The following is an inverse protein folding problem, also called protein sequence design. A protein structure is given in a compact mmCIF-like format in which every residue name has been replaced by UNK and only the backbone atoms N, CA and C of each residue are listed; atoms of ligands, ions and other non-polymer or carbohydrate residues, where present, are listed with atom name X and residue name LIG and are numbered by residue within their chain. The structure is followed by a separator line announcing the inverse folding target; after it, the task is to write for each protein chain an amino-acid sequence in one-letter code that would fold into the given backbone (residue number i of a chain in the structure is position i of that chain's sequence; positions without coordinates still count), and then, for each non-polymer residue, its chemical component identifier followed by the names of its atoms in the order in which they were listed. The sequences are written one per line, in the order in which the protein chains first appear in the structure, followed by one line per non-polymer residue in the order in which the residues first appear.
data_IF_514568119261
#
_entry.id   IF_514568119261
#
_cell.length_a   1.000
_cell.length_b   1.000
_cell.length_c   1.000
_cell.angle_alpha   90.00
_cell.angle_beta   90.00
_cell.angle_gamma   90.00
#
_symmetry.space_group_name_H-M   'P 1'
#
loop_
_entity.id
_entity.type
_entity.pdbx_description
1 polymer ?
#
# COMPACT_ATOMS: atom_id res chain seq x y z
N UNK A 1 18.59 -3.53 2.14
CA UNK A 1 18.03 -2.53 1.77
C UNK A 1 19.05 -1.32 2.82
N UNK A 2 19.61 -1.45 3.65
CA UNK A 2 20.66 -0.86 4.00
C UNK A 2 21.94 0.49 2.94
N UNK A 3 22.30 -0.04 2.02
CA UNK A 3 22.75 0.40 1.21
C UNK A 3 22.72 0.87 0.09
N UNK A 4 21.35 1.24 -0.16
CA UNK A 4 21.03 1.72 -1.41
C UNK A 4 19.67 2.66 -1.57
N UNK A 5 19.63 3.46 -0.85
CA UNK A 5 18.97 4.85 -0.76
C UNK A 5 19.42 5.66 -2.01
N UNK A 6 18.03 6.15 -2.69
CA UNK A 6 18.32 6.96 -3.73
C UNK A 6 18.83 8.40 -3.02
N UNK A 7 19.59 9.28 -3.66
CA UNK A 7 20.12 10.56 -2.74
C UNK A 7 18.88 11.39 -3.64
N UNK A 8 18.67 11.17 -4.37
CA UNK A 8 17.47 12.33 -4.51
C UNK A 8 15.84 12.06 -4.02
N UNK A 9 15.59 11.42 -3.90
CA UNK A 9 14.32 10.58 -3.36
C UNK A 9 14.32 9.60 -2.21
N UNK A 10 14.12 9.90 -0.81
CA UNK A 10 14.91 9.57 -0.23
C UNK A 10 13.79 7.88 0.46
N UNK A 11 12.60 8.07 -0.35
CA UNK A 11 11.33 7.34 -0.37
C UNK A 11 11.81 6.08 -0.93
N UNK A 12 12.06 6.68 -2.39
CA UNK A 12 12.03 5.88 -3.33
C UNK A 12 12.95 4.79 -2.91
N UNK A 13 12.62 3.40 -2.52
CA UNK A 13 13.69 2.56 -2.56
C UNK A 13 13.02 1.25 -3.24
N UNK A 14 14.55 0.38 -3.58
CA UNK A 14 14.74 -0.88 -4.32
C UNK A 14 13.47 -2.00 -3.49
N UNK A 15 12.49 -1.87 -4.72
CA UNK A 15 11.48 -3.46 -4.54
C UNK A 15 11.58 -4.28 -5.53
N UNK A 16 11.57 -5.41 -5.49
CA UNK A 16 10.92 -6.74 -6.40
C UNK A 16 9.48 -6.38 -6.49
N UNK A 17 8.84 -6.65 -7.64
CA UNK A 17 7.67 -7.33 -7.97
C UNK A 17 7.39 -8.84 -7.45
N UNK A 18 8.50 -9.40 -8.17
CA UNK A 18 8.57 -10.77 -7.95
C UNK A 18 9.89 -11.21 -7.65
N UNK A 19 10.04 -13.24 -7.34
CA UNK A 19 11.30 -12.83 -6.94
C UNK A 19 12.18 -13.18 -8.22
N UNK A 20 11.76 -13.27 -9.08
CA UNK A 20 12.66 -13.18 -10.54
C UNK A 20 12.93 -11.87 -11.03
N UNK A 21 12.35 -10.41 -10.45
CA UNK A 21 12.52 -9.41 -11.04
C UNK A 21 13.72 -8.44 -10.60
N UNK A 22 13.92 -7.61 -11.29
CA UNK A 22 14.77 -7.25 -10.91
C UNK A 22 14.88 -5.93 -9.80
N UNK A 23 15.49 -5.45 -9.14
CA UNK A 23 15.09 -4.67 -8.24
C UNK A 23 15.31 -3.23 -8.57
N UNK A 24 14.04 -2.45 -8.41
CA UNK A 24 13.96 -0.94 -8.95
C UNK A 24 13.99 -0.36 -7.77
N UNK A 25 14.20 1.37 -8.04
CA UNK A 25 13.73 2.04 -6.48
C UNK A 25 12.14 2.33 -7.90
N UNK A 26 11.18 2.15 -6.84
CA UNK A 26 9.93 2.40 -6.48
C UNK A 26 9.09 2.88 -5.43
N UNK A 27 8.46 3.58 -5.47
CA UNK A 27 7.42 3.95 -4.58
C UNK A 27 6.14 3.02 -4.39
N UNK A 28 5.64 2.52 -3.18
CA UNK A 28 4.49 2.08 -2.80
C UNK A 28 3.20 2.65 -3.36
N UNK A 29 2.35 2.13 -4.11
CA UNK A 29 0.82 3.28 -4.55
C UNK A 29 -0.43 2.58 -3.73
N UNK A 30 -1.18 2.75 -3.13
CA UNK A 30 -2.53 2.41 -1.98
C UNK A 30 -3.59 2.92 -2.64
N UNK A 31 -4.41 1.87 -3.65
CA UNK A 31 -5.70 2.45 -4.15
C UNK A 31 -7.07 2.17 -2.85
N UNK A 32 -7.85 2.61 -2.32
CA UNK A 32 -8.83 2.53 -2.28
C UNK A 32 -9.66 2.54 -3.67
N UNK A 33 -11.03 1.44 -3.54
CA UNK A 33 -11.63 1.27 -4.51
C UNK A 33 -13.29 1.02 -4.28
N UNK A 34 -14.29 1.71 -4.32
CA UNK A 34 -15.95 1.05 -4.15
C UNK A 34 -16.04 0.07 -5.19
N UNK A 35 -16.22 -1.10 -4.16
CA UNK A 35 -16.03 -2.73 -5.02
C UNK A 35 -17.35 -2.71 -6.16
N UNK A 36 -18.46 -2.20 -6.04
CA UNK A 36 -19.26 -1.76 -6.69
C UNK A 36 -19.80 -1.58 -8.19
N UNK A 37 -18.66 -0.58 -8.05
CA UNK A 37 -18.32 0.27 -9.87
C UNK A 37 -17.24 0.24 -10.10
N UNK A 38 -15.92 0.12 -8.97
CA UNK A 38 -14.88 -0.04 -9.24
C UNK A 38 -14.03 1.43 -9.17
N UNK A 39 -14.93 2.23 -9.06
CA UNK A 39 -14.55 3.26 -8.98
C UNK A 39 -13.18 3.76 -7.82
N UNK A 40 -12.41 4.31 -7.87
CA UNK A 40 -10.95 5.16 -7.39
C UNK A 40 -11.77 5.80 -6.25
N UNK A 41 -11.75 5.82 -5.19
CA UNK A 41 -12.39 6.28 -4.08
C UNK A 41 -11.07 7.94 -3.25
N UNK A 42 -9.51 6.98 -2.95
CA UNK A 42 -9.01 7.66 -2.47
C UNK A 42 -7.23 6.91 -3.14
N UNK A 43 -6.67 7.37 -3.31
CA UNK A 43 -5.21 6.99 -3.33
C UNK A 43 -4.10 7.88 -2.11
N UNK A 44 -3.26 6.68 -1.74
CA UNK A 44 -2.18 7.22 -0.98
C UNK A 44 -0.86 6.37 -1.48
N UNK A 45 0.58 7.17 -1.53
CA UNK A 45 1.65 6.70 -1.70
C UNK A 45 2.56 6.90 -0.71
N UNK A 46 3.41 5.87 -0.33
CA UNK A 46 4.30 5.56 0.58
C UNK A 46 5.79 5.14 0.27
N UNK A 47 6.72 5.20 0.94
CA UNK A 47 7.99 4.73 1.12
C UNK A 47 7.82 3.09 0.53
N UNK A 48 8.81 2.48 0.26
CA UNK A 48 8.78 1.05 0.39
C UNK A 48 9.19 0.30 1.17
N UNK A 49 8.55 0.39 2.49
CA UNK A 49 8.62 -0.52 3.57
C UNK A 49 7.68 -1.31 3.59
N UNK A 50 8.11 -3.06 4.04
CA UNK A 50 7.47 -4.06 4.18
C UNK A 50 5.91 -3.98 5.80
N UNK A 51 5.68 -2.85 5.72
CA UNK A 51 4.97 -2.73 7.11
C UNK A 51 3.68 -1.44 6.32
N UNK A 52 4.15 -0.43 5.40
CA UNK A 52 3.59 0.92 5.13
C UNK A 52 2.20 0.42 4.61
N UNK A 53 2.15 -0.64 3.62
CA UNK A 53 0.80 -1.16 2.92
C UNK A 53 -0.68 -1.37 4.11
N UNK A 54 -0.22 -1.98 5.07
CA UNK A 54 -1.09 -2.22 6.28
C UNK A 54 -1.68 -0.82 6.90
N UNK A 55 -0.77 0.09 7.00
CA UNK A 55 -0.47 1.47 7.65
C UNK A 55 -1.83 2.35 6.62
N UNK A 56 -1.08 2.22 5.83
CA UNK A 56 -1.73 3.35 4.39
C UNK A 56 -3.25 2.76 4.11
N UNK A 57 -3.36 1.34 4.12
CA UNK A 57 -4.82 0.72 3.67
C UNK A 57 -5.63 1.04 5.05
N UNK A 58 -5.23 1.19 6.30
CA UNK A 58 -6.21 1.76 7.46
C UNK A 58 -6.66 3.31 7.53
N UNK A 59 -5.32 3.97 6.95
CA UNK A 59 -5.74 5.60 6.99
C UNK A 59 -6.55 5.45 5.83
N UNK A 60 -6.36 5.02 4.39
CA UNK A 60 -7.34 5.31 3.59
C UNK A 60 -8.89 4.55 3.67
N UNK A 61 -9.29 3.37 4.92
CA UNK A 61 -10.42 3.19 5.40
C UNK A 61 -10.90 3.75 6.41
N UNK A 62 -10.29 4.67 7.03
CA UNK A 62 -10.75 5.56 8.26
C UNK A 62 -11.43 6.75 7.84
N UNK A 63 -10.35 7.36 6.86
CA UNK A 63 -10.94 8.71 6.21
C UNK A 63 -12.26 8.31 5.14
N UNK A 64 -12.73 7.12 4.72
CA UNK A 64 -13.41 7.61 3.63
C UNK A 64 -14.59 5.95 4.02
N UNK A 65 -14.24 5.21 4.57
CA UNK A 65 -15.30 3.97 5.08
C UNK A 65 -16.11 4.37 6.39
N UNK A 66 -17.55 4.23 6.11
CA UNK A 66 -18.30 4.34 7.40
C UNK A 66 -18.62 3.06 8.04
N UNK A 67 -18.72 3.97 9.62
CA UNK A 67 -19.12 2.19 10.28
C UNK A 67 -20.63 1.57 9.64
N UNK A 68 -20.25 0.19 9.89
CA UNK A 68 -20.53 -0.57 8.88
C UNK A 68 -20.83 -0.94 7.63
N UNK A 69 -19.76 -0.51 6.76
CA UNK A 69 -19.19 -0.45 6.20
C UNK A 69 -18.42 -2.05 5.63
N UNK A 70 -18.40 -3.10 4.65
CA UNK A 70 -17.74 -4.76 4.33
C UNK A 70 -16.63 -3.70 3.62
N UNK A 71 -14.98 -4.59 3.56
CA UNK A 71 -14.18 -3.56 2.99
C UNK A 71 -13.45 -5.60 2.69
N UNK A 72 -13.24 -5.18 1.26
CA UNK A 72 -12.75 -6.59 0.57
C UNK A 72 -11.11 -5.81 0.67
N UNK A 73 -10.31 -6.86 0.84
CA UNK A 73 -8.79 -6.90 0.91
C UNK A 73 -8.32 -8.41 0.36
N UNK A 74 -7.09 -7.96 -0.30
CA UNK A 74 -6.40 -9.27 -0.26
C UNK A 74 -6.38 -9.87 0.62
N UNK A 75 -5.52 -11.42 0.38
CA UNK A 75 -5.28 -12.64 1.81
C UNK A 75 -3.96 -11.74 2.78
N UNK A 76 -2.68 -10.79 1.75
CA UNK A 76 -1.93 -10.28 2.42
C UNK A 76 -2.03 -9.27 3.76
N UNK A 77 -3.49 -9.21 3.30
CA UNK A 77 -4.10 -7.61 4.54
C UNK A 77 -4.99 -9.01 5.53
N UNK A 78 -4.45 -10.35 5.72
CA UNK A 78 -5.65 -10.66 6.56
C UNK A 78 -4.36 -10.83 8.28
N UNK A 79 -4.53 -9.71 8.91
CA UNK A 79 -3.71 -9.33 10.01
C UNK A 79 -4.86 -8.52 11.17
N UNK A 80 -4.34 -9.19 12.13
CA UNK A 80 -5.06 -8.71 13.61
C UNK A 80 -5.52 -6.80 13.40
N UNK A 81 -4.54 -6.27 12.93
CA UNK A 81 -5.02 -4.71 12.43
C UNK A 81 -6.54 -4.78 11.40
N UNK A 82 -6.59 -5.44 10.96
CA UNK A 82 -7.13 -4.49 9.57
C UNK A 82 -8.83 -5.60 9.59
N UNK A 83 -8.81 -6.93 10.38
CA UNK A 83 -9.34 -7.99 10.71
C UNK A 83 -10.37 -7.73 12.37
#
# INVERSE_FOLDING_TARGET
NQTHQSKTDPEARLARKSAGDASRLCHMAHILTENRNGLVVDVSVSEVNGRAENVEALNLLLRNAKKGSTVGADKGYDTPAFV
#
